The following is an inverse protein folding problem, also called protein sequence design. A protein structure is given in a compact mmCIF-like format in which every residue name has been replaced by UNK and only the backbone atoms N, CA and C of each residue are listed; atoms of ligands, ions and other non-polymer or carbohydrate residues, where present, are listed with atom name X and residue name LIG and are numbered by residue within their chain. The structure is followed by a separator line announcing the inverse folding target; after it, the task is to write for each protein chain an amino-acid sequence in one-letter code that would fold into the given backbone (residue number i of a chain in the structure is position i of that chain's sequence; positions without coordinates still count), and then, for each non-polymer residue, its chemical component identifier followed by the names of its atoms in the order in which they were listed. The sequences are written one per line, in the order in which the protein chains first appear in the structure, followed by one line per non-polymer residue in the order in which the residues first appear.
data_IF_970974128962
#
_entry.id   IF_970974128962
#
_cell.length_a   1.000
_cell.length_b   1.000
_cell.length_c   1.000
_cell.angle_alpha   90.00
_cell.angle_beta   90.00
_cell.angle_gamma   90.00
#
_symmetry.space_group_name_H-M   'P 1'
#
loop_
_entity.id
_entity.type
_entity.pdbx_description
1 polymer ?
#
# COMPACT_ATOMS: atom_id res chain seq x y z
N UNK A 1 -7.01 19.08 38.93
CA UNK A 1 -5.96 19.72 38.20
C UNK A 1 -4.77 18.50 37.65
N UNK A 2 -5.16 17.49 37.46
CA UNK A 2 -4.22 16.27 36.99
C UNK A 2 -5.46 15.74 36.18
N UNK A 3 -6.25 15.56 36.55
CA UNK A 3 -7.59 14.91 35.44
C UNK A 3 -7.42 15.89 33.82
N UNK A 4 -7.21 17.19 33.83
CA UNK A 4 -7.08 17.87 33.03
C UNK A 4 -5.76 17.44 31.72
N UNK A 5 -4.87 17.62 32.59
CA UNK A 5 -3.68 17.18 32.14
C UNK A 5 -3.50 16.10 31.36
N UNK A 6 -4.20 14.83 31.71
CA UNK A 6 -4.59 13.28 31.63
C UNK A 6 -5.45 13.64 30.06
N UNK A 7 -6.34 14.42 30.17
CA UNK A 7 -7.53 14.58 28.92
C UNK A 7 -6.54 15.27 27.74
N UNK A 8 -5.85 16.02 28.34
CA UNK A 8 -5.05 17.21 26.72
C UNK A 8 -3.55 16.22 26.45
N UNK A 9 -3.29 15.48 26.72
CA UNK A 9 -1.94 14.42 26.82
C UNK A 9 -2.83 13.10 25.55
N UNK A 10 -3.91 13.22 26.14
CA UNK A 10 -4.78 11.74 24.80
C UNK A 10 -5.14 12.43 23.82
N UNK A 11 -5.57 13.86 23.45
CA UNK A 11 -5.97 14.75 22.83
C UNK A 11 -4.90 14.69 21.44
N UNK A 12 -3.61 15.14 22.40
CA UNK A 12 -2.22 14.96 21.39
C UNK A 12 -1.75 13.72 20.62
N UNK A 13 -1.99 12.80 21.20
CA UNK A 13 -1.83 11.52 20.56
C UNK A 13 -2.64 10.66 19.43
N UNK A 14 -3.83 11.80 19.53
CA UNK A 14 -4.96 11.06 18.08
C UNK A 14 -4.66 11.99 16.74
N UNK A 15 -3.69 13.33 16.72
CA UNK A 15 -3.43 13.99 15.96
C UNK A 15 -2.77 13.77 14.77
N UNK A 16 -1.81 12.72 14.89
CA UNK A 16 -0.97 12.08 14.03
C UNK A 16 -1.67 11.13 12.91
N UNK A 17 -2.42 11.40 12.24
CA UNK A 17 -3.19 10.57 11.14
C UNK A 17 -2.06 11.12 10.10
N UNK A 18 -1.49 10.01 9.63
CA UNK A 18 -0.61 10.46 8.70
C UNK A 18 -1.16 10.78 7.36
N UNK A 19 -1.61 11.97 7.24
CA UNK A 19 -2.38 12.76 6.40
C UNK A 19 -1.62 13.19 5.25
N UNK A 20 -1.55 13.11 3.59
CA UNK A 20 -1.36 13.79 2.94
C UNK A 20 -1.47 15.38 2.87
N UNK A 21 -0.80 16.21 2.38
CA UNK A 21 -1.05 17.87 2.36
C UNK A 21 -1.50 17.89 0.89
N UNK A 22 -2.21 18.72 0.43
CA UNK A 22 -2.67 18.86 -0.89
C UNK A 22 -1.71 19.20 -1.60
N UNK A 23 -0.58 19.52 -1.07
CA UNK A 23 0.72 20.09 -2.64
C UNK A 23 1.76 19.19 -2.24
N UNK A 24 1.08 17.94 -1.63
CA UNK A 24 2.50 16.80 -1.72
C UNK A 24 2.75 16.36 -3.06
N UNK A 25 2.14 15.78 -3.77
CA UNK A 25 2.45 15.57 -5.06
C UNK A 25 3.01 16.74 -6.11
N UNK A 26 2.95 18.15 -5.97
CA UNK A 26 3.63 18.77 -6.51
C UNK A 26 5.35 18.84 -6.15
N UNK A 27 5.36 17.98 -5.21
CA UNK A 27 6.97 18.05 -4.78
C UNK A 27 7.34 16.78 -4.87
N UNK A 28 6.47 15.71 -4.96
CA UNK A 28 7.10 14.29 -5.59
C UNK A 28 7.94 14.20 -7.05
N UNK A 29 8.77 13.85 -7.64
CA UNK A 29 9.54 13.05 -8.30
C UNK A 29 9.02 11.72 -8.62
N UNK A 30 8.51 11.82 -9.47
CA UNK A 30 8.17 10.21 -9.79
C UNK A 30 9.04 9.57 -10.51
N UNK A 31 9.19 8.38 -10.28
CA UNK A 31 10.50 7.56 -11.17
C UNK A 31 9.85 6.82 -12.29
N UNK A 32 11.09 6.81 -13.32
CA UNK A 32 10.10 6.25 -15.10
C UNK A 32 10.13 4.40 -14.83
N UNK A 33 8.69 4.42 -15.39
CA UNK A 33 9.07 3.07 -15.28
C UNK A 33 8.66 2.07 -16.14
N UNK A 34 10.02 2.61 -16.95
CA UNK A 34 10.48 2.07 -18.51
C UNK A 34 10.94 0.34 -18.39
N UNK A 35 11.36 -0.23 -17.41
CA UNK A 35 11.73 -1.46 -16.94
C UNK A 35 10.52 -2.21 -16.55
N UNK A 36 9.24 -1.57 -16.14
CA UNK A 36 8.18 -2.40 -15.46
C UNK A 36 7.08 -2.80 -16.98
N UNK A 37 7.75 -4.49 -17.10
CA UNK A 37 7.04 -5.06 -18.26
C UNK A 37 6.28 -5.89 -17.91
N UNK A 38 5.02 -6.48 -17.99
CA UNK A 38 4.52 -8.18 -17.87
C UNK A 38 5.43 -9.14 -18.07
N UNK A 39 6.54 -9.05 -19.23
CA UNK A 39 7.16 -10.30 -20.09
C UNK A 39 8.56 -10.57 -19.13
N UNK A 40 8.51 -9.36 -17.49
CA UNK A 40 9.46 -9.35 -16.35
C UNK A 40 8.77 -10.00 -15.13
N UNK A 41 7.52 -10.48 -15.74
CA UNK A 41 6.76 -10.23 -14.21
C UNK A 41 6.42 -9.27 -13.11
N UNK A 42 6.86 -8.14 -14.03
CA UNK A 42 5.95 -6.84 -13.23
C UNK A 42 5.23 -6.42 -13.68
N UNK A 43 4.15 -5.28 -13.08
CA UNK A 43 3.11 -4.45 -13.54
C UNK A 43 3.40 -3.13 -13.19
N UNK A 44 2.49 -2.08 -14.01
CA UNK A 44 2.39 -0.64 -13.25
C UNK A 44 1.12 -1.05 -12.39
N UNK A 45 1.63 -0.46 -11.12
CA UNK A 45 0.19 0.00 -10.28
C UNK A 45 -0.14 1.26 -10.45
N UNK A 46 -1.33 1.83 -10.90
CA UNK A 46 -1.91 3.46 -11.07
C UNK A 46 -1.80 3.91 -9.27
N UNK A 47 -0.92 4.97 -9.27
CA UNK A 47 -1.62 5.64 -8.36
C UNK A 47 -1.05 4.77 -6.92
N UNK A 48 0.10 3.91 -6.97
CA UNK A 48 0.54 2.90 -6.34
C UNK A 48 1.44 3.59 -4.94
N UNK A 49 1.90 4.92 -5.63
CA UNK A 49 2.97 5.54 -4.14
C UNK A 49 2.05 6.17 -2.83
N UNK A 50 2.88 6.12 -1.80
CA UNK A 50 2.89 7.17 -0.83
C UNK A 50 1.53 8.38 -1.47
N UNK A 51 0.84 8.43 -0.48
CA UNK A 51 0.03 9.64 -0.58
C UNK A 51 -0.30 9.42 -2.58
N UNK A 52 -0.45 8.53 -3.13
CA UNK A 52 -1.19 8.04 -4.35
C UNK A 52 -0.78 8.92 -5.37
N UNK A 53 0.87 9.56 -5.73
CA UNK A 53 0.76 10.86 -6.34
C UNK A 53 1.45 10.26 -7.74
N UNK A 54 2.53 8.54 -7.75
CA UNK A 54 3.07 8.79 -8.43
C UNK A 54 2.55 6.43 -8.95
N UNK A 55 2.87 6.42 -9.75
CA UNK A 55 2.44 5.32 -10.35
C UNK A 55 3.95 4.58 -9.82
N UNK A 56 3.74 3.02 -9.62
CA UNK A 56 4.74 2.08 -9.27
C UNK A 56 4.82 0.80 -10.44
N UNK A 57 5.48 0.22 -9.94
CA UNK A 57 6.30 -0.77 -10.56
C UNK A 57 6.04 -1.59 -9.20
N UNK A 58 5.14 -3.00 -9.69
CA UNK A 58 4.92 -3.91 -8.59
C UNK A 58 5.23 -5.16 -9.47
N UNK A 59 5.62 -6.41 -8.30
CA UNK A 59 5.91 -7.68 -8.78
C UNK A 59 4.73 -8.57 -8.82
N UNK A 60 4.63 -9.06 -9.92
CA UNK A 60 3.15 -9.72 -10.17
C UNK A 60 3.39 -11.54 -9.14
N UNK A 61 2.58 -12.29 -8.45
CA UNK A 61 2.42 -13.04 -7.81
C UNK A 61 1.87 -14.09 -8.29
N UNK A 62 2.05 -15.33 -8.76
CA UNK A 62 1.13 -16.37 -9.32
C UNK A 62 0.72 -16.93 -8.23
N UNK A 63 -0.03 -17.76 -8.66
CA UNK A 63 -1.09 -18.82 -7.68
C UNK A 63 -0.46 -19.40 -6.81
N UNK A 64 -0.57 -19.69 -4.70
CA UNK A 64 0.20 -19.91 -4.25
C UNK A 64 1.50 -19.08 -3.60
N UNK A 65 1.79 -18.10 -4.25
CA UNK A 65 2.60 -17.63 -3.70
C UNK A 65 2.26 -16.89 -2.37
N UNK A 66 3.23 -16.20 -1.85
CA UNK A 66 3.08 -15.22 -0.65
C UNK A 66 3.23 -14.02 -0.86
N UNK A 67 1.48 -13.33 -0.62
CA UNK A 67 1.65 -12.28 -0.36
C UNK A 67 1.39 -11.43 0.62
N UNK A 68 0.87 -10.30 0.74
CA UNK A 68 0.37 -9.01 1.87
C UNK A 68 -0.36 -8.64 1.66
N UNK A 69 -1.62 -8.86 2.29
CA UNK A 69 -2.86 -8.50 2.19
C UNK A 69 -2.96 -6.88 2.53
N UNK A 70 -3.97 -6.43 1.53
CA UNK A 70 -4.26 -4.66 1.35
C UNK A 70 -4.52 -4.34 3.13
N UNK A 71 -4.30 -3.31 3.66
CA UNK A 71 -4.81 -2.94 4.83
C UNK A 71 -4.42 -3.62 5.81
N UNK A 72 -3.33 -4.72 6.08
CA UNK A 72 -2.80 -4.75 7.72
C UNK A 72 -2.25 -3.89 8.08
N UNK A 73 -1.37 -2.75 7.18
CA UNK A 73 0.01 -2.54 7.08
C UNK A 73 -0.39 -0.79 7.43
N UNK A 74 -0.80 0.13 7.75
CA UNK A 74 -0.80 1.55 7.37
C UNK A 74 0.45 2.08 6.98
N UNK A 75 0.17 2.65 6.06
CA UNK A 75 1.47 3.37 5.49
C UNK A 75 2.26 2.84 4.82
N UNK A 76 2.38 1.64 4.63
CA UNK A 76 3.18 0.50 4.18
C UNK A 76 2.53 0.32 2.30
N UNK A 77 3.44 1.00 1.60
CA UNK A 77 3.49 0.42 0.16
C UNK A 77 3.77 -0.68 -0.31
N UNK A 78 3.00 -1.69 -0.83
CA UNK A 78 2.98 -3.57 -1.07
C UNK A 78 3.52 -3.13 -2.66
N UNK A 79 4.28 -3.60 -2.83
CA UNK A 79 5.44 -3.67 -4.01
C UNK A 79 5.31 -5.45 -4.94
N UNK A 80 3.97 -5.88 -4.55
CA UNK A 80 3.65 -6.93 -5.12
C UNK A 80 2.36 -7.08 -5.34
N UNK A 81 1.84 -8.00 -6.01
CA UNK A 81 0.44 -8.42 -6.11
C UNK A 81 0.27 -9.47 -7.52
N UNK A 82 -0.86 -10.10 -6.43
CA UNK A 82 -1.48 -11.31 -7.07
C UNK A 82 -2.10 -11.04 -8.54
N UNK A 83 -1.44 -12.14 -9.18
CA UNK A 83 -1.92 -12.12 -11.08
C UNK A 83 -3.55 -11.96 -10.88
N UNK A 84 -3.99 -11.59 -12.34
CA UNK A 84 -5.08 -11.91 -13.04
C UNK A 84 -5.89 -12.60 -12.38
N UNK A 85 -7.03 -12.34 -11.74
CA UNK A 85 -8.27 -13.57 -11.50
C UNK A 85 -7.73 -13.88 -9.90
N UNK A 86 -6.95 -13.75 -9.40
CA UNK A 86 -6.03 -14.14 -7.70
C UNK A 86 -6.27 -12.73 -6.77
N UNK A 87 -6.67 -13.34 -5.49
CA UNK A 87 -6.81 -12.45 -4.43
C UNK A 87 -5.62 -13.07 -3.35
N UNK A 88 -5.62 -12.01 -2.64
CA UNK A 88 -4.27 -12.27 -1.56
C UNK A 88 -5.21 -12.68 -0.51
N UNK A 89 -5.80 -14.13 0.12
CA UNK A 89 -6.25 -14.82 1.11
C UNK A 89 -5.27 -14.15 2.19
N UNK A 90 -6.30 -13.86 3.30
CA UNK A 90 -6.20 -12.89 4.70
C UNK A 90 -5.33 -13.68 5.61
N UNK A 91 -6.36 -14.91 5.50
CA UNK A 91 -5.72 -16.28 6.62
C UNK A 91 -4.24 -16.88 6.31
N UNK A 92 -4.29 -17.25 4.67
CA UNK A 92 -3.19 -18.24 4.54
C UNK A 92 -2.04 -17.52 3.74
N UNK A 93 -2.20 -15.85 3.68
CA UNK A 93 -1.22 -15.14 2.84
C UNK A 93 -0.71 -15.50 1.58
N UNK A 94 -1.64 -15.99 1.02
CA UNK A 94 -1.06 -16.70 -0.47
C UNK A 94 -2.32 -15.92 -1.32
N UNK A 95 -2.04 -16.23 -2.78
CA UNK A 95 -2.81 -15.58 -3.99
C UNK A 95 -3.92 -17.04 -4.04
N UNK A 96 -4.78 -16.55 -3.95
CA UNK A 96 -5.74 -17.98 -4.32
C UNK A 96 -6.76 -17.39 -5.27
N UNK A 97 -7.32 -18.49 -5.96
CA UNK A 97 -8.50 -18.07 -7.27
C UNK A 97 -10.04 -17.45 -6.60
N UNK A 98 -10.45 -16.37 -6.87
CA UNK A 98 -11.80 -15.60 -6.20
C UNK A 98 -13.05 -16.82 -6.83
N UNK A 99 -13.32 -17.69 -5.64
CA UNK A 99 -14.52 -18.24 -5.99
C UNK A 99 -14.35 -20.02 -5.59
N UNK A 100 -13.64 -20.39 -5.03
CA UNK A 100 -13.45 -22.01 -4.31
C UNK A 100 -13.92 -21.97 -3.31
#
# INVERSE_FOLDING_TARGET
MIKAFLLLSIAVAVSNAIVCPSNYCDKVDCEELTECRESNGLRIREKGSFCQCCDICVKVLGEGERCQPEGEFLGVIITSECAKDLVCDYNSRRCTRIGV
#
